data_IF_515506372209
#
_entry.id   IF_515506372209
#
_cell.length_a   1.000
_cell.length_b   1.000
_cell.length_c   1.000
_cell.angle_alpha   90.00
_cell.angle_beta   90.00
_cell.angle_gamma   90.00
#
_symmetry.space_group_name_H-M   'P 1'
#
loop_
_entity.id
_entity.type
_entity.pdbx_description
1 polymer ?
#
# COMPACT_ATOMS: atom_id res chain seq x y z
N UNK A 1 -20.47 -10.57 5.96
CA UNK A 1 -19.88 -9.69 5.90
C UNK A 1 -20.40 -8.49 5.28
N UNK A 2 -21.01 -7.54 5.94
CA UNK A 2 -21.81 -6.47 4.93
C UNK A 2 -21.02 -5.06 4.53
N UNK A 3 -20.62 -5.57 3.45
CA UNK A 3 -19.63 -3.67 3.20
C UNK A 3 -20.67 -2.30 3.18
N UNK A 4 -20.14 -1.52 3.67
CA UNK A 4 -21.14 -0.13 3.59
C UNK A 4 -20.66 0.97 2.63
N UNK A 5 -21.23 1.54 2.15
CA UNK A 5 -21.73 2.41 0.89
C UNK A 5 -20.83 3.44 1.33
N UNK A 6 -19.63 4.10 0.23
CA UNK A 6 -19.01 5.36 0.05
C UNK A 6 -19.88 6.42 0.52
N UNK A 7 -19.21 8.07 0.74
CA UNK A 7 -19.87 9.26 0.62
C UNK A 7 -19.58 10.07 -0.55
N UNK A 8 -20.73 10.51 -0.44
CA UNK A 8 -20.47 11.66 -1.87
C UNK A 8 -19.85 12.71 -1.20
N UNK A 9 -19.59 13.68 -2.50
CA UNK A 9 -18.29 15.27 -2.52
C UNK A 9 -19.01 16.34 -1.62
N UNK A 10 -20.13 15.54 -0.78
CA UNK A 10 -21.65 16.67 0.05
C UNK A 10 -20.79 16.18 1.29
N UNK A 11 -20.57 14.78 1.88
CA UNK A 11 -20.16 14.27 3.02
C UNK A 11 -21.42 13.53 3.35
N UNK A 12 -22.57 13.42 2.56
CA UNK A 12 -23.52 12.45 2.48
C UNK A 12 -23.01 11.09 2.28
N UNK A 13 -23.79 10.01 3.21
CA UNK A 13 -23.77 9.02 2.12
C UNK A 13 -24.80 8.50 1.19
N UNK A 14 -24.39 7.91 -0.23
CA UNK A 14 -25.36 7.75 -1.14
C UNK A 14 -25.18 6.01 -0.60
N UNK A 15 -25.85 5.86 -0.91
CA UNK A 15 -26.79 4.22 -1.45
C UNK A 15 -26.46 3.60 -2.55
N UNK A 16 -26.01 4.25 -3.49
CA UNK A 16 -26.10 3.55 -5.37
C UNK A 16 -24.12 3.77 -5.22
N UNK A 17 -23.54 2.55 -5.69
CA UNK A 17 -22.36 2.38 -6.02
C UNK A 17 -21.78 2.76 -7.54
N UNK A 18 -22.60 3.44 -7.60
CA UNK A 18 -22.43 3.79 -9.43
C UNK A 18 -21.69 4.86 -9.75
N UNK A 19 -20.90 5.74 -9.06
CA UNK A 19 -20.37 6.79 -9.20
C UNK A 19 -18.76 6.71 -8.54
N UNK A 20 -18.03 6.35 -7.86
CA UNK A 20 -16.71 6.02 -7.33
C UNK A 20 -15.71 6.51 -8.85
N UNK A 21 -15.89 7.46 -9.41
CA UNK A 21 -14.95 7.82 -10.35
C UNK A 21 -14.93 9.18 -10.60
N UNK A 22 -15.58 10.09 -9.56
CA UNK A 22 -15.26 11.58 -8.95
C UNK A 22 -14.79 11.50 -7.57
N UNK A 23 -13.66 12.03 -7.22
CA UNK A 23 -13.08 12.78 -6.12
C UNK A 23 -13.72 12.23 -4.81
N UNK A 24 -13.71 10.99 -4.49
CA UNK A 24 -14.58 10.42 -3.00
C UNK A 24 -12.94 10.30 -2.49
N UNK A 25 -12.92 10.91 -1.20
CA UNK A 25 -11.99 10.86 0.03
C UNK A 25 -12.20 9.47 0.84
N UNK A 26 -11.20 8.36 0.41
CA UNK A 26 -11.55 7.27 1.42
C UNK A 26 -11.64 7.43 3.23
N UNK A 27 -12.07 7.91 3.71
CA UNK A 27 -12.14 8.18 5.02
C UNK A 27 -12.37 7.07 6.40
N UNK A 28 -12.73 6.20 5.80
CA UNK A 28 -13.36 5.29 7.13
C UNK A 28 -12.45 3.99 7.18
N UNK A 29 -11.47 4.19 7.82
CA UNK A 29 -10.71 3.28 8.93
C UNK A 29 -10.77 3.57 10.42
N UNK A 30 -10.80 2.54 10.80
CA UNK A 30 -11.15 2.48 12.89
C UNK A 30 -9.93 2.67 13.50
N UNK A 31 -8.34 2.98 12.35
CA UNK A 31 -7.87 3.14 13.33
C UNK A 31 -7.31 4.83 13.45
N UNK A 32 -6.18 4.95 13.89
CA UNK A 32 -6.11 6.64 14.25
C UNK A 32 -6.04 7.35 12.41
N UNK A 33 -7.05 8.48 12.55
CA UNK A 33 -6.71 9.02 11.70
C UNK A 33 -5.99 9.12 10.33
N UNK A 34 -5.82 8.75 9.16
CA UNK A 34 -4.46 8.60 8.06
C UNK A 34 -4.35 9.97 8.24
N UNK A 35 -4.92 11.21 8.44
CA UNK A 35 -4.75 12.99 7.98
C UNK A 35 -2.64 12.69 9.13
N UNK A 36 -2.85 12.80 9.84
CA UNK A 36 -1.28 12.80 10.69
C UNK A 36 -0.28 12.06 10.12
N UNK A 37 -0.68 10.66 9.88
CA UNK A 37 0.20 10.26 8.81
C UNK A 37 0.70 10.03 7.73
N UNK A 38 -0.03 10.61 7.10
CA UNK A 38 -0.27 11.15 5.59
C UNK A 38 0.95 12.64 5.89
N UNK A 39 0.57 13.41 6.37
CA UNK A 39 1.21 15.11 6.67
C UNK A 39 2.52 14.35 7.08
N UNK A 40 3.09 13.61 7.86
CA UNK A 40 4.35 13.45 8.30
C UNK A 40 5.20 12.63 7.39
N UNK A 41 4.67 12.14 6.78
CA UNK A 41 4.78 11.68 5.14
C UNK A 41 5.29 12.63 4.38
N UNK A 42 4.28 13.21 4.22
CA UNK A 42 4.56 15.00 3.24
C UNK A 42 5.51 15.99 3.57
N UNK A 43 5.54 16.02 4.60
CA UNK A 43 6.58 16.98 5.90
C UNK A 43 8.42 16.00 5.67
N UNK A 44 8.32 15.02 5.74
CA UNK A 44 9.50 13.87 5.56
C UNK A 44 10.10 14.22 4.34
N UNK A 45 9.14 13.89 3.54
CA UNK A 45 9.44 14.09 2.05
C UNK A 45 10.47 15.88 1.61
N UNK A 46 9.16 16.73 2.27
CA UNK A 46 9.70 18.28 1.90
C UNK A 46 10.64 18.47 2.56
N UNK A 47 11.29 18.03 3.96
CA UNK A 47 12.07 18.85 5.02
C UNK A 47 13.51 17.67 4.67
N UNK A 48 13.43 16.55 4.29
CA UNK A 48 14.96 15.55 4.34
C UNK A 48 15.34 15.44 3.40
N UNK A 49 14.32 15.19 1.78
CA UNK A 49 14.78 15.07 1.19
C UNK A 49 15.61 16.05 0.14
N UNK A 50 14.49 17.30 -0.19
CA UNK A 50 14.80 18.39 -0.35
C UNK A 50 13.70 19.63 -0.34
N UNK A 51 14.13 20.73 -0.82
CA UNK A 51 13.55 22.13 -1.19
C UNK A 51 13.17 21.84 -2.60
N UNK A 52 12.39 21.85 -3.01
CA UNK A 52 11.94 21.33 -4.50
C UNK A 52 10.90 20.48 -4.96
N UNK A 53 10.86 19.33 -4.44
CA UNK A 53 10.30 18.14 -4.74
C UNK A 53 8.48 18.47 -4.46
N UNK A 54 7.89 18.35 -5.73
CA UNK A 54 6.29 18.44 -5.99
C UNK A 54 5.42 18.34 -4.18
N UNK A 55 4.79 18.85 -3.99
CA UNK A 55 3.80 18.74 -2.72
C UNK A 55 2.75 17.92 -2.98
N UNK A 56 2.10 16.85 -2.15
CA UNK A 56 1.24 16.07 -2.57
C UNK A 56 0.11 15.81 -3.96
N UNK A 57 -0.56 17.72 -3.85
CA UNK A 57 -1.61 18.60 -4.43
C UNK A 57 -1.23 19.09 -5.81
N UNK A 58 0.49 18.77 -5.96
CA UNK A 58 1.05 18.78 -7.18
C UNK A 58 1.66 17.52 -7.84
N UNK A 59 0.95 16.41 -7.76
CA UNK A 59 1.28 15.11 -8.20
C UNK A 59 0.31 14.96 -9.01
N UNK A 60 1.06 15.05 -10.56
CA UNK A 60 -0.26 14.67 -11.80
C UNK A 60 -0.99 13.12 -11.51
N UNK A 61 -1.87 12.74 -12.10
CA UNK A 61 -2.60 11.35 -12.25
C UNK A 61 -1.65 11.01 -13.16
N UNK A 62 -1.36 9.86 -12.98
CA UNK A 62 -1.02 8.36 -14.01
C UNK A 62 -2.03 8.09 -14.87
N UNK A 63 -3.65 8.02 -14.43
CA UNK A 63 -4.69 7.50 -15.21
C UNK A 63 -5.42 8.62 -16.39
N UNK A 64 -5.28 9.86 -15.74
CA UNK A 64 -6.17 11.36 -16.00
C UNK A 64 -5.33 11.89 -16.69
N UNK A 65 -4.06 12.12 -16.17
CA UNK A 65 -3.40 13.15 -16.96
C UNK A 65 -3.04 12.86 -18.07
N UNK A 66 -2.00 13.75 -19.28
CA UNK A 66 -1.53 13.27 -20.44
C UNK A 66 -0.67 12.41 -20.54
N UNK A 67 -0.27 11.12 -21.02
CA UNK A 67 0.83 10.34 -20.60
C UNK A 67 2.08 10.60 -21.23
N UNK A 68 2.34 12.01 -21.65
CA UNK A 68 3.51 12.16 -22.03
C UNK A 68 3.88 13.53 -20.80
N UNK A 69 3.13 13.75 -19.93
CA UNK A 69 3.48 14.77 -19.03
C UNK A 69 4.17 13.87 -18.42
N UNK A 70 5.22 14.19 -16.97
CA UNK A 70 5.59 14.31 -15.92
C UNK A 70 4.41 13.84 -14.80
N UNK A 71 4.81 13.53 -14.07
CA UNK A 71 3.64 13.12 -13.02
C UNK A 71 4.31 13.70 -11.17
N UNK A 72 5.58 14.01 -11.30
CA UNK A 72 6.58 14.38 -10.55
C UNK A 72 5.86 13.60 -8.97
N UNK A 73 5.90 12.59 -8.93
CA UNK A 73 5.92 11.97 -8.03
C UNK A 73 6.99 11.68 -7.38
N UNK A 74 7.72 11.88 -5.68
CA UNK A 74 8.74 11.58 -4.85
C UNK A 74 8.61 10.32 -4.05
N UNK A 75 9.64 10.01 -4.27
CA UNK A 75 9.97 9.16 -3.17
C UNK A 75 11.02 9.31 -2.11
N UNK A 76 11.10 8.63 -0.82
CA UNK A 76 12.18 8.91 0.01
C UNK A 76 12.70 7.88 0.73
N UNK A 77 13.76 7.25 1.06
CA UNK A 77 14.68 6.34 1.28
C UNK A 77 15.50 6.65 2.32
N UNK A 78 15.05 6.00 3.85
CA UNK A 78 15.86 6.04 4.83
C UNK A 78 16.28 5.20 5.34
N UNK A 79 18.12 4.83 5.32
CA UNK A 79 18.32 3.65 6.06
C UNK A 79 19.24 3.95 7.23
N UNK A 80 18.97 2.97 8.26
CA UNK A 80 19.39 2.77 9.62
C UNK A 80 20.92 1.86 9.42
N UNK A 81 22.21 2.14 10.30
CA UNK A 81 23.22 1.37 10.24
C UNK A 81 22.87 1.01 11.75
N UNK A 82 22.25 -0.43 11.87
CA UNK A 82 21.82 -1.31 13.10
C UNK A 82 22.91 -1.14 14.02
N UNK A 83 24.28 -1.36 13.87
CA UNK A 83 25.35 -1.24 14.48
C UNK A 83 25.90 -0.06 14.61
N UNK A 84 25.73 0.85 13.92
CA UNK A 84 25.53 1.95 15.05
C UNK A 84 24.78 2.85 16.23
N UNK A 85 24.07 1.58 16.67
CA UNK A 85 22.31 2.37 17.44
C UNK A 85 22.33 0.84 18.18
N UNK A 86 22.89 -0.22 17.81
CA UNK A 86 22.47 -1.51 18.91
C UNK A 86 24.01 -2.65 18.28
N UNK A 87 24.50 -3.15 19.42
CA UNK A 87 24.98 -4.31 19.41
C UNK A 87 24.52 -5.48 18.63
N UNK A 88 25.36 -5.37 17.50
CA UNK A 88 24.87 -6.78 16.31
C UNK A 88 24.74 -7.95 16.87
N UNK A 89 25.10 -8.27 18.02
CA UNK A 89 25.29 -9.57 18.27
C UNK A 89 23.96 -9.64 19.62
N UNK A 90 23.35 -8.59 19.88
CA UNK A 90 22.19 -8.91 20.91
C UNK A 90 20.71 -8.14 20.07
N UNK A 91 21.30 -7.72 18.67
CA UNK A 91 20.21 -7.34 18.19
C UNK A 91 19.16 -7.82 17.92
N UNK A 92 19.67 -8.91 16.83
CA UNK A 92 19.09 -10.35 16.18
C UNK A 92 18.35 -11.11 16.90
N UNK A 93 18.83 -11.64 17.96
CA UNK A 93 17.90 -12.71 19.57
C UNK A 93 17.11 -11.65 20.01
N UNK A 94 16.84 -10.22 20.08
CA UNK A 94 15.95 -9.23 21.15
C UNK A 94 14.75 -9.09 20.02
N UNK A 95 14.92 -9.13 18.67
CA UNK A 95 14.24 -8.60 17.69
C UNK A 95 13.06 -10.40 17.27
N UNK A 96 13.54 -11.30 17.08
CA UNK A 96 13.20 -13.04 17.41
C UNK A 96 12.55 -12.98 18.75
N UNK A 97 13.08 -12.27 19.87
CA UNK A 97 12.24 -12.41 21.01
C UNK A 97 10.54 -12.19 20.90
N UNK A 98 10.93 -10.72 20.14
CA UNK A 98 9.68 -9.71 20.47
C UNK A 98 8.68 -10.46 19.64
N UNK A 99 9.31 -10.81 18.25
CA UNK A 99 8.44 -11.39 17.24
C UNK A 99 7.43 -12.54 17.73
N UNK A 100 8.61 -13.37 18.94
CA UNK A 100 7.80 -14.64 19.00
C UNK A 100 6.89 -14.28 20.12
N UNK A 101 7.38 -12.85 21.32
CA UNK A 101 5.74 -12.63 22.15
C UNK A 101 4.96 -12.47 21.18
N UNK A 102 4.45 -11.10 19.71
CA UNK A 102 3.73 -10.64 19.57
C UNK A 102 2.83 -11.74 19.05
N UNK A 103 3.35 -12.93 18.40
CA UNK A 103 2.37 -14.02 17.54
C UNK A 103 2.23 -14.66 18.58
N UNK A 104 2.84 -15.15 19.51
CA UNK A 104 2.34 -15.23 21.03
C UNK A 104 1.08 -14.96 22.04
N UNK A 105 0.60 -13.25 21.35
CA UNK A 105 -0.50 -12.56 22.79
C UNK A 105 -1.98 -13.55 22.00
N UNK A 106 -2.40 -13.83 23.09
CA UNK A 106 -3.75 -13.91 22.96
C UNK A 106 -4.46 -13.21 21.98
N UNK A 107 -5.25 -14.34 20.96
CA UNK A 107 -6.19 -14.04 19.69
C UNK A 107 -7.23 -13.09 20.25
N UNK A 108 -7.22 -11.78 19.85
CA UNK A 108 -8.58 -11.43 20.14
C UNK A 108 -10.35 -11.86 19.41
N UNK A 109 -11.13 -12.12 20.42
CA UNK A 109 -12.42 -12.45 19.71
C UNK A 109 -12.68 -12.46 18.29
N UNK A 110 -13.14 -13.63 17.68
CA UNK A 110 -13.29 -13.38 15.98
C UNK A 110 -11.41 -13.47 15.36
N UNK A 111 -10.77 -13.26 15.64
CA UNK A 111 -9.23 -13.40 15.06
C UNK A 111 -8.59 -14.85 15.37
N UNK A 112 -7.70 -14.80 14.01
CA UNK A 112 -6.56 -15.70 14.20
C UNK A 112 -5.65 -15.75 14.65
N UNK A 113 -5.57 -15.10 15.91
CA UNK A 113 -4.13 -14.41 16.27
C UNK A 113 -3.32 -12.58 16.02
N UNK A 114 -2.64 -12.54 16.57
CA UNK A 114 -1.73 -11.51 16.03
C UNK A 114 -0.69 -12.07 15.12
N UNK A 115 -0.03 -11.04 13.89
CA UNK A 115 0.31 -11.30 13.24
C UNK A 115 1.65 -10.49 13.08
N UNK A 116 2.89 -10.09 12.49
CA UNK A 116 3.99 -9.05 11.93
C UNK A 116 3.62 -8.50 10.60
N UNK A 117 4.00 -7.21 10.92
CA UNK A 117 4.15 -6.59 9.46
C UNK A 117 4.88 -7.74 8.46
N UNK A 118 4.10 -7.53 7.12
CA UNK A 118 4.80 -8.72 6.25
C UNK A 118 4.37 -10.13 6.44
N UNK A 119 3.54 -10.75 7.56
CA UNK A 119 3.09 -12.45 7.11
C UNK A 119 2.51 -12.52 6.04
N UNK A 120 1.14 -11.83 6.17
CA UNK A 120 0.27 -12.10 4.89
C UNK A 120 0.71 -11.85 3.67
N UNK A 121 1.91 -10.87 3.19
CA UNK A 121 2.56 -10.78 2.24
C UNK A 121 3.22 -11.98 2.02
N UNK A 122 4.48 -12.83 3.46
CA UNK A 122 4.79 -13.56 2.69
C UNK A 122 4.33 -14.95 2.32
N UNK A 123 3.39 -15.13 3.39
CA UNK A 123 2.09 -16.71 3.07
C UNK A 123 1.58 -16.20 1.53
N UNK A 124 1.14 -15.08 1.01
CA UNK A 124 0.25 -15.25 -0.02
C UNK A 124 1.70 -15.27 -1.24
N UNK A 125 2.85 -14.58 -0.77
CA UNK A 125 4.27 -14.76 -1.72
C UNK A 125 4.03 -16.34 -1.90
N UNK A 126 4.45 -17.15 -0.92
CA UNK A 126 4.65 -18.91 -0.65
C UNK A 126 3.50 -19.72 -1.29
N UNK A 127 2.86 -19.20 -1.35
CA UNK A 127 1.36 -19.40 -1.81
C UNK A 127 1.37 -19.03 -3.61
N UNK A 128 1.63 -17.87 -4.16
CA UNK A 128 1.78 -17.82 -5.49
C UNK A 128 3.08 -18.29 -5.70
N UNK A 129 4.06 -18.33 -5.26
CA UNK A 129 5.05 -19.10 -5.90
C UNK A 129 4.96 -20.81 -6.01
N UNK A 130 4.12 -20.99 -5.41
CA UNK A 130 3.95 -22.74 -5.55
C UNK A 130 2.76 -23.03 -6.38
N UNK A 131 1.44 -21.93 -6.45
CA UNK A 131 0.36 -22.32 -7.14
C UNK A 131 -0.19 -21.42 -8.58
N UNK A 132 1.13 -20.52 -8.45
CA UNK A 132 1.21 -19.58 -9.88
C UNK A 132 0.03 -17.98 -9.20
N UNK A 133 -0.44 -17.23 -9.91
CA UNK A 133 -0.66 -16.08 -9.55
C UNK A 133 -2.39 -16.18 -10.40
N UNK A 134 -3.35 -16.27 -9.76
CA UNK A 134 -4.68 -16.06 -10.57
C UNK A 134 -5.01 -14.68 -10.80
N UNK A 135 -4.72 -14.67 -11.82
CA UNK A 135 -4.69 -13.26 -12.72
C UNK A 135 -6.51 -13.36 -12.65
N UNK A 136 -7.44 -11.98 -12.37
CA UNK A 136 -8.69 -12.03 -12.72
C UNK A 136 -8.48 -11.78 -14.64
N UNK A 137 -9.77 -12.28 -15.38
CA UNK A 137 -10.05 -12.38 -16.51
C UNK A 137 -9.74 -11.45 -16.99
N UNK A 138 -9.79 -9.76 -17.17
CA UNK A 138 -10.18 -8.65 -17.65
C UNK A 138 -8.68 -8.73 -17.83
N UNK A 139 -8.11 -8.58 -16.47
CA UNK A 139 -6.63 -8.46 -15.91
C UNK A 139 -5.57 -9.05 -17.51
N UNK A 140 -6.37 -10.39 -17.71
CA UNK A 140 -5.43 -11.38 -18.39
C UNK A 140 -5.85 -11.04 -19.87
N UNK A 141 -6.76 -10.20 -20.15
CA UNK A 141 -7.40 -9.44 -21.34
C UNK A 141 -6.17 -7.98 -22.05
N UNK A 142 -6.27 -7.43 -20.75
CA UNK A 142 -5.51 -6.51 -21.03
C UNK A 142 -4.14 -6.62 -20.93
N UNK A 143 -3.25 -7.11 -20.30
CA UNK A 143 -1.87 -7.73 -20.22
C UNK A 143 -1.91 -8.65 -21.75
N UNK A 144 -2.93 -9.20 -22.68
CA UNK A 144 -2.88 -9.73 -24.01
C UNK A 144 -2.90 -8.89 -24.83
N UNK A 145 -3.76 -7.34 -24.65
CA UNK A 145 -3.99 -6.55 -25.58
C UNK A 145 -2.47 -5.84 -25.53
N UNK A 146 -1.71 -5.48 -24.27
CA UNK A 146 -0.61 -4.90 -24.01
C UNK A 146 0.45 -5.38 -24.99
N UNK A 147 0.40 -7.29 -25.13
CA UNK A 147 1.48 -7.63 -25.09
C UNK A 147 1.48 -7.79 -26.80
N UNK A 148 0.27 -7.13 -27.62
CA UNK A 148 0.27 -7.92 -29.59
C UNK A 148 0.30 -5.97 -29.40
N UNK A 149 0.65 -4.97 -28.81
CA UNK A 149 1.31 -3.09 -29.12
C UNK A 149 2.62 -3.72 -29.27
N UNK A 150 3.46 -4.55 -28.21
CA UNK A 150 4.69 -4.19 -28.37
C UNK A 150 5.55 -5.60 -28.92
N UNK A 151 4.39 -6.34 -29.88
CA UNK A 151 4.89 -7.76 -30.33
C UNK A 151 5.75 -9.11 -29.14
N UNK A 152 5.09 -8.93 -28.27
CA UNK A 152 5.46 -10.26 -27.27
C UNK A 152 4.07 -11.14 -26.90
N UNK A 153 4.07 -12.30 -27.63
CA UNK A 153 3.98 -13.12 -27.52
C UNK A 153 3.32 -13.82 -25.82
N UNK A 154 2.25 -13.04 -24.86
CA UNK A 154 2.11 -13.76 -23.92
C UNK A 154 1.34 -15.07 -24.07
N UNK A 155 2.28 -15.97 -23.04
CA UNK A 155 1.50 -17.55 -22.72
C UNK A 155 0.97 -17.54 -21.24
N UNK A 156 0.13 -17.43 -20.94
CA UNK A 156 -0.49 -18.04 -19.52
C UNK A 156 -0.81 -19.69 -19.17
#
# INVERSE_FOLDING_TARGET
>A
MAWLPGRGADGVRSPEDSHAGGRSMSSDHPAPSPIPVAILSAWVEQAVVRAGLSATTQVGSWLFDPPGDPTFHNAGFIVFDIRAIADPDAHGPSLARFAAEVRGAAAAEGSDGARLPGDLEWEQYRHSRAAGIALPADVRANLAEAGGIVDLGLSW
#
